data_IF_400991009039
#
_entry.id   IF_400991009039
#
_cell.length_a   1.000
_cell.length_b   1.000
_cell.length_c   1.000
_cell.angle_alpha   90.00
_cell.angle_beta   90.00
_cell.angle_gamma   90.00
#
_symmetry.space_group_name_H-M   'P 1'
#
loop_
_entity.id
_entity.type
_entity.pdbx_description
1 polymer ?
#
# COMPACT_ATOMS: atom_id res chain seq x y z
N UNK A 1 20.82 50.10 0.29
CA UNK A 1 21.09 48.48 0.85
C UNK A 1 20.25 47.54 1.10
N UNK A 2 18.94 48.88 0.59
CA UNK A 2 17.70 47.46 0.84
C UNK A 2 17.25 46.04 -0.25
N UNK A 3 18.18 46.39 -1.37
CA UNK A 3 17.92 45.40 -2.08
C UNK A 3 18.61 44.09 -1.99
N UNK A 4 19.56 43.80 -1.22
CA UNK A 4 20.67 42.98 -1.67
C UNK A 4 20.16 41.46 -0.25
N UNK A 5 19.27 42.63 0.70
CA UNK A 5 18.76 41.75 1.94
C UNK A 5 17.56 40.90 1.11
N UNK A 6 16.59 41.82 0.55
CA UNK A 6 15.75 41.19 0.05
C UNK A 6 16.00 39.98 -1.15
N UNK A 7 16.75 39.77 -1.92
CA UNK A 7 17.38 38.65 -2.71
C UNK A 7 18.23 37.64 -2.30
N UNK A 8 18.62 37.85 -1.16
CA UNK A 8 18.87 36.74 -0.39
C UNK A 8 17.93 36.32 0.59
N UNK A 9 16.99 36.90 1.11
CA UNK A 9 15.90 36.20 1.68
C UNK A 9 15.04 35.71 0.97
N UNK A 10 14.57 35.72 -0.62
CA UNK A 10 14.22 35.26 -1.69
C UNK A 10 14.80 33.98 -2.24
N UNK A 11 16.21 33.73 -2.31
CA UNK A 11 17.12 32.74 -2.56
C UNK A 11 16.74 31.63 -1.45
N UNK A 12 17.09 31.89 0.05
CA UNK A 12 17.04 31.21 0.75
C UNK A 12 15.39 30.52 1.32
N UNK A 13 14.39 31.06 0.82
CA UNK A 13 13.14 30.74 1.08
C UNK A 13 13.18 29.67 -0.22
N UNK A 14 13.71 30.11 -1.28
CA UNK A 14 13.55 29.39 -2.84
C UNK A 14 14.39 28.00 -2.54
N UNK A 15 15.32 27.95 -2.13
CA UNK A 15 16.49 26.87 -1.19
C UNK A 15 15.46 25.89 -0.57
N UNK A 16 14.79 26.97 0.67
CA UNK A 16 14.01 26.33 1.97
C UNK A 16 13.11 25.54 1.13
N UNK A 17 12.44 25.81 0.11
CA UNK A 17 11.09 24.94 -0.77
C UNK A 17 11.71 23.49 -1.64
N UNK A 18 13.04 23.81 -2.12
CA UNK A 18 13.44 22.30 -2.86
C UNK A 18 13.83 21.26 -1.83
N UNK A 19 13.96 21.94 -0.29
CA UNK A 19 14.62 20.88 0.57
C UNK A 19 13.33 19.99 1.46
N UNK A 20 11.94 20.74 0.63
CA UNK A 20 10.92 20.10 0.96
C UNK A 20 10.48 18.56 0.15
N UNK A 21 10.87 17.61 0.51
CA UNK A 21 11.01 15.84 0.13
C UNK A 21 9.54 15.61 -0.44
N UNK A 22 9.56 15.50 -1.58
CA UNK A 22 8.19 14.40 -1.77
C UNK A 22 8.51 12.95 -1.14
N UNK A 23 7.18 13.06 0.05
CA UNK A 23 7.07 11.53 0.31
C UNK A 23 6.36 10.37 -0.10
N UNK A 24 6.54 9.62 -1.08
CA UNK A 24 5.76 8.87 -1.11
C UNK A 24 5.17 7.63 -0.63
N UNK A 25 4.40 7.20 -0.57
CA UNK A 25 4.41 5.79 0.12
C UNK A 25 4.42 4.82 -0.60
N UNK A 26 4.92 3.37 -0.26
CA UNK A 26 5.67 2.50 -0.73
C UNK A 26 4.45 1.53 -1.60
N UNK A 27 4.64 0.81 -2.52
CA UNK A 27 3.84 -0.22 -2.70
C UNK A 27 4.65 -1.77 -2.27
N UNK A 28 3.59 -2.47 -1.88
CA UNK A 28 3.57 -3.70 -1.71
C UNK A 28 3.02 -4.51 -2.54
N UNK A 29 3.96 -5.69 -3.11
CA UNK A 29 3.10 -6.54 -4.04
C UNK A 29 2.97 -7.85 -2.39
N UNK A 30 1.66 -7.78 -2.70
CA UNK A 30 1.21 -9.48 -1.69
C UNK A 30 2.19 -10.32 -2.21
N UNK A 31 2.31 -10.87 -0.97
CA UNK A 31 3.69 -12.45 -1.23
C UNK A 31 4.56 -12.02 -2.05
N UNK A 32 5.21 -10.93 -2.48
CA UNK A 32 6.16 -10.63 -2.82
C UNK A 32 6.28 -11.40 -4.67
N UNK A 33 5.30 -12.03 -4.71
CA UNK A 33 5.21 -12.78 -6.47
C UNK A 33 3.83 -12.69 -6.95
N UNK A 34 3.72 -12.29 -8.22
CA UNK A 34 2.80 -12.79 -8.60
C UNK A 34 1.96 -14.38 -8.72
N UNK A 35 0.67 -14.01 -8.65
CA UNK A 35 -0.12 -15.43 -8.76
C UNK A 35 0.04 -15.85 -7.15
N UNK A 36 0.47 -15.15 -6.33
CA UNK A 36 0.51 -15.69 -4.69
C UNK A 36 -0.91 -15.43 -3.76
N UNK A 37 -1.54 -14.48 -4.43
CA UNK A 37 -2.96 -14.65 -3.62
C UNK A 37 -3.81 -16.17 -4.67
N UNK A 38 -3.27 -17.00 -3.50
CA UNK A 38 -4.34 -18.76 -3.91
C UNK A 38 -4.11 -19.26 -2.91
N UNK A 39 -4.84 -20.08 -2.42
CA UNK A 39 -5.40 -20.83 -1.30
C UNK A 39 -3.85 -21.72 -1.19
N UNK A 40 -3.38 -21.14 -0.17
CA UNK A 40 -1.35 -21.73 0.42
C UNK A 40 -1.56 -23.00 0.78
N UNK A 41 -0.46 -23.59 0.08
CA UNK A 41 -0.02 -25.38 0.70
C UNK A 41 0.29 -25.43 1.73
N UNK A 42 1.30 -24.54 2.32
CA UNK A 42 2.14 -24.48 3.52
C UNK A 42 1.99 -23.54 4.56
N UNK A 43 2.78 -23.54 5.60
CA UNK A 43 2.77 -22.51 6.97
C UNK A 43 3.97 -21.22 5.85
N UNK A 44 5.15 -21.88 5.59
CA UNK A 44 5.99 -21.04 4.73
C UNK A 44 5.69 -20.46 3.77
N UNK A 45 4.54 -20.72 2.94
CA UNK A 45 4.35 -19.88 1.57
C UNK A 45 3.12 -19.11 1.94
N UNK A 46 2.44 -18.68 3.65
CA UNK A 46 1.57 -18.07 4.20
C UNK A 46 1.72 -16.89 3.69
N UNK A 47 0.40 -15.85 3.26
CA UNK A 47 0.63 -14.40 3.53
C UNK A 47 0.94 -13.58 5.00
N UNK A 48 0.61 -14.34 5.65
CA UNK A 48 0.80 -13.90 7.34
C UNK A 48 2.30 -13.88 7.73
N UNK A 49 3.13 -14.99 7.22
CA UNK A 49 4.46 -14.56 7.03
C UNK A 49 5.20 -13.51 6.35
N UNK A 50 4.89 -13.56 5.27
CA UNK A 50 4.86 -12.16 4.53
C UNK A 50 4.60 -11.07 4.76
N UNK A 51 3.54 -10.65 5.70
CA UNK A 51 3.29 -9.36 6.40
C UNK A 51 3.82 -9.42 7.45
N UNK A 52 4.74 -10.39 8.41
CA UNK A 52 5.21 -9.70 9.55
C UNK A 52 6.43 -9.50 8.89
N UNK A 53 6.91 -9.96 7.78
CA UNK A 53 8.15 -9.29 7.41
C UNK A 53 8.23 -8.15 6.72
N UNK A 54 7.41 -7.60 6.88
CA UNK A 54 6.84 -6.04 6.47
C UNK A 54 6.35 -4.94 7.16
N UNK A 55 6.83 -3.89 7.20
CA UNK A 55 6.26 -2.39 7.95
C UNK A 55 5.34 -2.02 7.03
N UNK A 56 4.23 -2.06 6.92
CA UNK A 56 3.76 -1.04 6.47
C UNK A 56 3.15 0.44 7.29
N UNK A 57 3.36 1.29 6.20
CA UNK A 57 3.10 2.85 6.89
C UNK A 57 2.04 3.18 5.97
N UNK A 58 0.91 4.65 6.95
CA UNK A 58 0.41 5.57 6.45
C UNK A 58 0.32 6.07 5.06
N UNK A 59 -0.41 5.60 3.70
CA UNK A 59 0.11 6.18 2.50
C UNK A 59 0.97 5.37 1.62
N UNK A 60 1.13 4.03 2.43
CA UNK A 60 1.58 3.03 1.33
C UNK A 60 0.78 2.48 1.38
N UNK A 61 0.94 1.45 -0.37
CA UNK A 61 -0.59 0.48 -0.91
C UNK A 61 0.15 -1.01 -1.07
N UNK A 62 -0.90 -2.12 -0.76
CA UNK A 62 -1.21 -3.14 -1.17
C UNK A 62 -0.97 -2.94 -2.33
N UNK A 63 -0.66 -4.66 -3.08
CA UNK A 63 -1.28 -4.33 -4.41
C UNK A 63 -0.96 -6.12 -4.75
N UNK A 64 -2.63 -6.42 -5.26
CA UNK A 64 -2.66 -7.77 -5.77
C UNK A 64 -2.58 -7.90 -7.20
N UNK A 65 -1.98 -8.80 -7.29
CA UNK A 65 -1.91 -9.76 -8.67
C UNK A 65 -2.48 -11.05 -8.69
N UNK A 66 -3.20 -11.27 -9.28
CA UNK A 66 -4.67 -12.61 -9.62
C UNK A 66 -5.60 -12.85 -10.74
N UNK A 67 -5.70 -13.49 -11.29
CA UNK A 67 -6.91 -13.70 -12.23
C UNK A 67 -8.08 -13.70 -11.71
N UNK A 68 -8.88 -12.61 -11.85
CA UNK A 68 -10.16 -11.67 -11.89
C UNK A 68 -11.30 -12.57 -11.97
N UNK A 69 -11.12 -13.87 -12.97
CA UNK A 69 -12.10 -14.41 -13.06
C UNK A 69 -12.21 -16.09 -12.48
N UNK A 70 -10.77 -15.72 -11.53
CA UNK A 70 -10.96 -17.27 -10.56
C UNK A 70 -11.15 -16.97 -9.34
N UNK A 71 -10.47 -15.95 -8.85
CA UNK A 71 -10.10 -15.09 -7.65
C UNK A 71 -10.91 -13.71 -7.51
N UNK A 72 -10.68 -13.39 -6.10
CA UNK A 72 -11.08 -11.72 -5.89
C UNK A 72 -10.33 -11.63 -4.73
N UNK A 73 -10.02 -9.83 -4.30
CA UNK A 73 -9.86 -9.47 -3.09
C UNK A 73 -11.30 -9.08 -2.29
N UNK A 74 -10.88 -9.36 -1.14
CA UNK A 74 -12.04 -9.30 -0.37
C UNK A 74 -11.41 -7.94 1.03
N UNK A 75 -11.92 -7.11 1.63
CA UNK A 75 -11.60 -6.44 2.41
C UNK A 75 -12.81 -6.30 3.70
N UNK A 76 -12.35 -7.52 4.75
CA UNK A 76 -13.50 -7.61 5.25
C UNK A 76 -12.79 -6.98 6.70
N UNK A 77 -13.88 -7.16 8.27
CA UNK A 77 -13.71 -6.82 9.56
C UNK A 77 -13.13 -8.35 10.18
N UNK A 78 -12.38 -8.15 11.64
CA UNK A 78 -10.95 -8.64 12.21
C UNK A 78 -12.47 -10.11 12.00
N UNK A 79 -13.58 -9.98 12.87
CA UNK A 79 -14.73 -11.30 12.60
C UNK A 79 -14.37 -11.97 11.88
N UNK A 80 -15.15 -11.46 10.38
CA UNK A 80 -15.68 -12.17 9.24
C UNK A 80 -14.19 -12.83 8.49
N UNK A 81 -12.66 -11.97 9.01
CA UNK A 81 -11.94 -12.78 8.46
C UNK A 81 -11.69 -13.80 9.47
N UNK A 82 -11.71 -14.11 10.14
CA UNK A 82 -11.57 -15.49 11.65
C UNK A 82 -12.46 -16.73 11.09
N UNK A 83 -13.78 -16.17 10.65
CA UNK A 83 -14.67 -16.99 10.55
C UNK A 83 -14.87 -17.20 8.84
N UNK A 84 -13.83 -16.59 8.18
CA UNK A 84 -14.24 -16.97 6.70
C UNK A 84 -15.46 -16.21 6.25
N UNK A 85 -16.10 -15.54 6.71
CA UNK A 85 -17.50 -14.62 5.96
C UNK A 85 -16.79 -14.00 5.32
N UNK A 86 -17.50 -13.51 3.90
CA UNK A 86 -17.48 -12.59 3.01
C UNK A 86 -18.82 -12.31 2.16
N UNK A 87 -19.67 -12.66 2.80
CA UNK A 87 -21.41 -11.83 2.68
C UNK A 87 -21.69 -10.42 2.61
N UNK A 88 -20.89 -9.93 3.75
CA UNK A 88 -20.60 -8.65 4.38
C UNK A 88 -19.50 -7.87 3.97
N UNK A 89 -19.37 -7.68 2.95
CA UNK A 89 -17.66 -6.97 2.68
C UNK A 89 -17.04 -5.60 3.21
N UNK A 90 -16.39 -4.91 3.27
CA UNK A 90 -16.20 -3.57 3.53
C UNK A 90 -16.10 -2.87 1.98
N UNK A 91 -14.98 -3.90 1.35
CA UNK A 91 -15.11 -3.49 -0.12
C UNK A 91 -14.81 -4.88 -0.74
N UNK A 92 -14.91 -5.26 -2.52
CA UNK A 92 -15.20 -6.13 -3.13
C UNK A 92 -14.20 -5.65 -4.51
N UNK A 93 -13.10 -6.44 -4.44
CA UNK A 93 -12.58 -6.36 -5.92
C UNK A 93 -12.55 -7.26 -6.29
N UNK A 94 -12.99 -7.49 -8.44
CA UNK A 94 -12.63 -8.54 -8.88
C UNK A 94 -11.80 -8.24 -10.41
N UNK A 95 -11.02 -7.13 -10.26
CA UNK A 95 -9.57 -6.51 -11.25
C UNK A 95 -8.58 -7.85 -10.79
N UNK A 96 -8.14 -7.73 -11.62
CA UNK A 96 -6.72 -8.95 -11.88
C UNK A 96 -5.29 -8.01 -11.19
N UNK A 97 -5.39 -6.71 -11.10
CA UNK A 97 -4.73 -5.69 -10.25
C UNK A 97 -5.23 -4.99 -9.59
N UNK A 98 -5.82 -5.20 -8.17
CA UNK A 98 -6.21 -4.59 -7.40
C UNK A 98 -5.19 -4.02 -6.24
N UNK A 99 -5.31 -2.35 -6.63
CA UNK A 99 -4.39 -1.86 -5.42
C UNK A 99 -4.85 -0.85 -4.63
N UNK A 100 -4.74 -1.33 -2.88
CA UNK A 100 -5.07 -0.90 -2.15
C UNK A 100 -4.37 0.47 -1.24
N UNK A 101 -5.13 1.55 -0.64
CA UNK A 101 -4.47 2.66 -0.11
C UNK A 101 -4.45 2.26 1.48
N UNK A 102 -3.09 2.29 2.39
CA UNK A 102 -3.22 1.92 3.54
C UNK A 102 -3.75 4.14 4.23
N UNK A 103 -5.04 4.40 4.12
CA UNK A 103 -4.95 5.67 5.02
C UNK A 103 -5.45 5.94 6.53
#
# INVERSE_FOLDING_TARGET
MAGSARDLVSSVLVFLTMIISFSEGREFLVGCKTNTWKTVLSEFESLNLWAQNSRFLIGDSLVWNYDGNKDSMVEVRKRDYITCHTSSPIAEHKDSDTKVKLN
#
